data_IF_737896356993
#
_entry.id   IF_737896356993
#
_cell.length_a   1.000
_cell.length_b   1.000
_cell.length_c   1.000
_cell.angle_alpha   90.00
_cell.angle_beta   90.00
_cell.angle_gamma   90.00
#
_symmetry.space_group_name_H-M   'P 1'
#
loop_
_entity.id
_entity.type
_entity.pdbx_description
1 polymer ?
#
# COMPACT_ATOMS: atom_id res chain seq x y z
N UNK A 1 -8.25 -14.25 36.84
CA UNK A 1 -7.96 -15.92 35.50
C UNK A 1 -7.38 -14.53 34.29
N UNK A 2 -6.60 -14.98 34.50
CA UNK A 2 -5.56 -13.74 33.44
C UNK A 2 -5.75 -14.78 31.93
N UNK A 3 -6.46 -14.43 31.07
CA UNK A 3 -6.13 -15.02 29.82
C UNK A 3 -5.02 -14.88 28.71
N UNK A 4 -3.89 -15.77 28.64
CA UNK A 4 -2.66 -16.19 27.90
C UNK A 4 -3.17 -14.94 26.61
N UNK A 5 -2.13 -13.86 27.17
CA UNK A 5 -2.49 -12.84 25.49
C UNK A 5 -1.80 -14.03 24.21
N UNK A 6 -2.76 -14.17 23.72
CA UNK A 6 -2.59 -15.12 22.33
C UNK A 6 -1.50 -14.30 21.56
N UNK A 7 -0.09 -15.11 21.14
CA UNK A 7 0.92 -13.94 20.41
C UNK A 7 -0.13 -13.75 19.37
N UNK A 8 0.52 -12.70 19.13
CA UNK A 8 0.49 -11.80 17.95
C UNK A 8 0.65 -11.98 16.71
N UNK A 9 -0.67 -12.32 15.69
CA UNK A 9 -0.39 -12.59 14.42
C UNK A 9 0.46 -12.04 13.59
N UNK A 10 1.23 -12.72 12.82
CA UNK A 10 2.08 -12.41 11.90
C UNK A 10 1.75 -12.77 10.63
N UNK A 11 1.26 -11.46 9.63
CA UNK A 11 0.97 -11.46 8.39
C UNK A 11 1.94 -11.08 7.50
N UNK A 12 2.11 -12.09 6.22
CA UNK A 12 2.89 -11.97 5.22
C UNK A 12 2.91 -10.71 5.11
N UNK A 13 2.63 -9.46 5.41
CA UNK A 13 2.80 -7.98 5.09
C UNK A 13 3.46 -7.32 6.36
N UNK A 14 3.40 -7.91 7.59
CA UNK A 14 4.16 -7.58 8.67
C UNK A 14 5.71 -7.24 8.30
N UNK A 15 6.67 -6.08 8.81
CA UNK A 15 7.74 -5.56 8.53
C UNK A 15 8.43 -4.78 9.24
N UNK A 16 9.04 -5.18 9.71
CA UNK A 16 10.06 -4.32 10.70
C UNK A 16 11.33 -3.16 9.69
N UNK A 17 11.12 -2.27 10.07
CA UNK A 17 11.90 -1.16 9.04
C UNK A 17 13.73 -1.40 9.57
N UNK A 18 14.56 -2.10 8.82
CA UNK A 18 16.04 -1.99 9.08
C UNK A 18 16.42 -1.04 9.97
N UNK A 19 17.05 -0.95 11.30
CA UNK A 19 18.20 0.25 12.23
C UNK A 19 19.09 1.16 11.04
N UNK A 20 19.11 0.80 10.17
CA UNK A 20 20.38 1.11 9.54
C UNK A 20 20.02 2.27 8.90
N UNK A 21 21.00 3.53 8.91
CA UNK A 21 20.26 4.57 8.30
C UNK A 21 19.98 4.46 6.71
N UNK A 22 20.51 4.02 5.99
CA UNK A 22 19.63 3.93 4.57
C UNK A 22 18.03 3.20 4.85
N UNK A 23 17.94 2.51 5.51
CA UNK A 23 16.72 1.93 5.18
C UNK A 23 15.85 3.23 5.93
N UNK A 24 15.92 3.70 7.19
CA UNK A 24 15.38 4.18 7.85
C UNK A 24 15.25 6.04 7.03
N UNK A 25 16.00 6.18 5.82
CA UNK A 25 16.17 7.16 4.92
C UNK A 25 14.90 6.74 3.90
N UNK A 26 14.97 5.60 3.72
CA UNK A 26 14.29 5.01 2.88
C UNK A 26 13.03 5.46 3.00
N UNK A 27 12.39 4.64 4.16
CA UNK A 27 11.37 4.65 4.94
C UNK A 27 10.27 3.31 5.04
N UNK A 28 9.57 3.16 5.29
CA UNK A 28 8.70 1.99 5.78
C UNK A 28 8.51 1.07 4.69
N UNK A 29 7.68 1.88 3.89
CA UNK A 29 6.60 1.43 2.40
C UNK A 29 7.28 1.10 1.41
N UNK A 30 8.43 1.73 1.13
CA UNK A 30 9.47 1.68 -0.41
C UNK A 30 10.53 0.45 0.49
N UNK A 31 11.05 0.22 1.63
CA UNK A 31 11.83 -0.67 2.42
C UNK A 31 11.02 -1.94 2.18
N UNK A 32 10.03 -2.28 2.68
CA UNK A 32 8.70 -3.33 3.12
C UNK A 32 9.43 -4.16 1.37
N UNK A 33 8.48 -3.31 0.53
CA UNK A 33 8.25 -3.65 -0.99
C UNK A 33 9.40 -3.83 -1.32
N UNK A 34 10.49 -3.83 -1.20
CA UNK A 34 12.24 -3.59 -1.57
C UNK A 34 12.24 -5.68 -1.09
N UNK A 35 12.46 -5.51 0.38
CA UNK A 35 12.85 -7.08 0.98
C UNK A 35 11.24 -7.64 0.89
N UNK A 36 10.23 -7.52 0.15
CA UNK A 36 9.47 -8.38 -0.25
C UNK A 36 9.45 -9.06 -1.71
N UNK A 37 10.39 -8.31 -2.45
CA UNK A 37 11.14 -8.67 -3.73
C UNK A 37 12.31 -9.15 -4.10
N UNK A 38 13.28 -9.02 -2.86
CA UNK A 38 14.90 -9.11 -2.79
C UNK A 38 14.81 -9.96 -1.66
N UNK A 39 15.48 -11.48 -1.57
CA UNK A 39 16.14 -11.82 -0.41
C UNK A 39 17.29 -11.23 0.15
N UNK A 40 17.20 -11.30 1.42
CA UNK A 40 18.67 -10.85 2.43
C UNK A 40 20.01 -11.10 1.78
N UNK A 41 20.05 -12.22 1.12
CA UNK A 41 21.42 -12.39 0.40
C UNK A 41 21.03 -11.49 -0.77
N UNK A 42 19.91 -11.64 -1.54
CA UNK A 42 20.18 -10.42 -2.93
C UNK A 42 20.77 -9.16 -2.14
N UNK A 43 19.74 -8.69 -0.97
CA UNK A 43 20.15 -7.14 -0.87
C UNK A 43 21.58 -6.86 -0.12
N UNK A 44 22.22 -7.84 0.51
CA UNK A 44 23.78 -7.99 0.98
C UNK A 44 25.16 -7.73 0.05
N UNK A 45 24.08 -8.94 -1.22
CA UNK A 45 24.95 -8.72 -2.77
C UNK A 45 24.77 -7.17 -3.24
N UNK A 46 24.45 -6.70 -3.20
CA UNK A 46 23.76 -5.47 -4.07
C UNK A 46 24.67 -4.01 -3.26
N UNK A 47 25.21 -4.44 -1.94
CA UNK A 47 26.00 -3.62 -1.27
C UNK A 47 25.64 -2.11 -1.38
N UNK A 48 24.33 -2.06 -1.13
CA UNK A 48 23.38 -0.21 -1.45
C UNK A 48 24.08 0.63 -0.34
N UNK A 49 24.10 0.23 0.80
CA UNK A 49 24.94 0.80 1.80
C UNK A 49 25.77 1.32 1.62
N UNK A 50 27.39 0.96 0.75
CA UNK A 50 28.52 1.96 0.31
C UNK A 50 28.25 2.72 -1.03
N UNK A 51 26.97 2.86 -1.45
CA UNK A 51 27.21 3.20 -3.12
C UNK A 51 26.30 4.72 -2.53
N UNK A 52 27.08 5.87 -3.53
CA UNK A 52 27.02 7.49 -2.65
C UNK A 52 25.13 7.53 -3.37
N UNK A 53 24.59 7.63 -2.11
CA UNK A 53 23.18 8.27 -2.24
C UNK A 53 23.08 9.39 -1.21
N UNK A 54 23.39 10.59 -1.43
CA UNK A 54 23.21 11.71 -0.36
C UNK A 54 22.05 12.04 -0.01
N UNK A 55 21.11 12.24 -1.18
CA UNK A 55 19.48 12.55 -0.90
C UNK A 55 18.75 11.50 -0.68
N UNK A 56 17.27 11.54 -0.06
CA UNK A 56 16.49 10.34 -0.10
C UNK A 56 15.86 10.12 -1.48
N UNK A 57 16.46 11.29 -2.55
CA UNK A 57 15.77 10.38 -4.05
C UNK A 57 16.98 9.97 -4.44
N UNK A 58 18.15 9.97 -4.24
CA UNK A 58 19.41 9.15 -4.68
C UNK A 58 19.11 7.52 -4.41
N UNK A 59 18.55 7.33 -2.98
CA UNK A 59 18.10 5.99 -2.28
C UNK A 59 17.27 5.34 -3.03
N UNK A 60 16.52 5.91 -3.50
CA UNK A 60 15.12 5.54 -4.33
C UNK A 60 15.52 5.32 -5.76
N UNK A 61 16.30 5.73 -6.30
CA UNK A 61 17.15 5.41 -7.71
C UNK A 61 18.14 4.58 -7.98
N UNK A 62 18.43 4.30 -6.50
CA UNK A 62 19.53 3.18 -6.42
C UNK A 62 18.51 1.78 -5.96
N UNK A 63 17.74 1.92 -5.55
CA UNK A 63 16.68 0.81 -5.39
C UNK A 63 15.72 0.71 -6.73
N UNK A 64 15.09 1.29 -7.04
CA UNK A 64 14.96 1.43 -8.54
C UNK A 64 15.57 0.54 -9.42
N UNK A 65 16.78 1.05 -9.83
CA UNK A 65 17.89 0.26 -10.37
C UNK A 65 17.82 -1.49 -10.48
N UNK A 66 18.21 -1.70 -8.84
CA UNK A 66 17.74 -3.07 -8.79
C UNK A 66 16.74 -3.56 -9.48
N UNK A 67 15.58 -3.17 -9.17
CA UNK A 67 14.34 -3.56 -9.99
C UNK A 67 14.34 -3.66 -10.88
N UNK A 68 14.86 -2.60 -12.21
CA UNK A 68 15.09 -2.80 -13.39
C UNK A 68 15.88 -3.78 -14.13
N UNK A 69 17.29 -4.34 -13.19
CA UNK A 69 18.21 -4.92 -13.04
C UNK A 69 17.67 -6.36 -13.36
N UNK A 70 16.56 -6.69 -11.76
CA UNK A 70 16.11 -7.84 -11.80
C UNK A 70 14.83 -8.51 -12.63
N UNK A 71 14.32 -6.91 -13.65
CA UNK A 71 13.64 -7.23 -14.23
C UNK A 71 14.06 -7.56 -16.01
N UNK A 72 14.81 -7.14 -16.28
CA UNK A 72 16.04 -7.25 -17.41
C UNK A 72 15.96 -8.67 -17.34
N UNK A 73 16.37 -9.49 -16.08
CA UNK A 73 16.80 -10.49 -15.60
C UNK A 73 15.94 -11.56 -15.69
N UNK A 74 14.50 -11.61 -16.00
CA UNK A 74 13.44 -12.08 -16.23
C UNK A 74 13.51 -12.86 -17.41
N UNK A 75 13.56 -14.34 -16.92
CA UNK A 75 13.89 -15.14 -18.48
C UNK A 75 12.50 -15.08 -18.95
N UNK A 76 11.84 -14.95 -20.37
CA UNK A 76 11.31 -15.25 -20.81
C UNK A 76 9.70 -15.81 -21.09
N UNK A 77 10.43 -17.15 -20.57
CA UNK A 77 9.98 -18.14 -20.21
C UNK A 77 10.11 -18.68 -18.01
N UNK A 78 9.94 -17.56 -17.41
CA UNK A 78 10.13 -17.68 -16.49
C UNK A 78 8.35 -18.02 -15.99
N UNK A 79 7.98 -18.61 -15.48
CA UNK A 79 6.78 -18.77 -15.27
C UNK A 79 6.57 -18.25 -13.81
N UNK A 80 7.23 -17.76 -13.30
CA UNK A 80 7.12 -16.46 -11.69
C UNK A 80 6.36 -15.65 -12.10
N UNK A 81 5.09 -15.54 -12.29
CA UNK A 81 4.31 -14.57 -12.49
C UNK A 81 4.30 -13.61 -11.03
N UNK A 82 4.37 -14.10 -10.24
CA UNK A 82 4.48 -13.14 -8.29
C UNK A 82 5.88 -12.68 -8.69
N UNK A 83 6.87 -13.32 -8.66
CA UNK A 83 8.39 -12.77 -8.94
C UNK A 83 8.41 -11.35 -9.94
N UNK A 84 7.74 -11.54 -11.35
CA UNK A 84 7.43 -10.13 -12.27
C UNK A 84 6.56 -9.08 -12.01
N UNK A 85 5.61 -10.07 -11.35
CA UNK A 85 4.61 -8.63 -11.14
C UNK A 85 5.16 -8.17 -9.43
N UNK A 86 5.38 -8.85 -8.31
CA UNK A 86 6.18 -7.87 -7.24
C UNK A 86 7.40 -6.85 -7.96
N UNK A 87 8.29 -7.28 -8.91
CA UNK A 87 9.22 -6.21 -9.71
C UNK A 87 8.63 -5.15 -10.18
N UNK A 88 7.32 -5.51 -10.74
CA UNK A 88 6.70 -4.45 -11.26
C UNK A 88 5.99 -3.42 -10.54
N UNK A 89 5.52 -4.06 -9.67
CA UNK A 89 4.61 -3.32 -8.26
C UNK A 89 5.60 -2.43 -7.66
N UNK A 90 6.92 -3.13 -7.04
CA UNK A 90 8.41 -2.39 -6.93
C UNK A 90 8.53 -0.56 -7.60
N UNK A 91 8.68 -1.04 -8.81
CA UNK A 91 8.91 0.60 -10.06
C UNK A 91 7.60 1.57 -9.78
N UNK A 92 6.88 1.00 -10.13
CA UNK A 92 5.09 2.11 -9.96
C UNK A 92 5.51 2.53 -8.35
N UNK A 93 5.76 1.49 -7.60
CA UNK A 93 5.35 2.51 -5.93
C UNK A 93 6.75 3.16 -6.05
N UNK A 94 7.93 3.14 -6.48
CA UNK A 94 9.02 3.68 -6.44
C UNK A 94 9.06 5.20 -7.64
N UNK A 95 8.75 5.27 -8.57
CA UNK A 95 8.68 6.05 -9.63
C UNK A 95 8.30 7.73 -9.45
N UNK A 96 6.88 7.44 -8.78
CA UNK A 96 5.81 8.51 -8.26
C UNK A 96 6.61 9.31 -6.87
N UNK A 97 7.51 8.97 -6.02
CA UNK A 97 8.62 9.26 -5.03
C UNK A 97 9.76 10.25 -5.79
N UNK A 98 9.80 9.74 -7.16
CA UNK A 98 10.98 10.12 -7.32
C UNK A 98 10.79 11.60 -8.14
N UNK A 99 9.11 11.71 -8.08
CA UNK A 99 8.69 12.64 -9.97
C UNK A 99 8.28 12.29 -10.81
N UNK A 100 8.33 10.87 -11.02
CA UNK A 100 7.98 10.29 -12.30
C UNK A 100 7.20 9.40 -12.75
N UNK A 101 5.76 10.33 -11.70
CA UNK A 101 4.33 9.53 -11.88
C UNK A 101 3.63 8.46 -12.76
N UNK A 102 3.98 9.73 -14.13
CA UNK A 102 3.25 8.66 -15.32
C UNK A 102 4.06 7.40 -15.94
N UNK A 103 5.61 7.41 -15.61
CA UNK A 103 6.19 5.78 -15.40
C UNK A 103 5.33 5.01 -14.84
N UNK A 104 5.33 5.77 -13.25
CA UNK A 104 4.73 4.36 -12.49
C UNK A 104 3.27 3.95 -13.00
N UNK A 105 2.29 4.25 -13.27
CA UNK A 105 1.08 4.80 -13.76
C UNK A 105 1.12 4.16 -15.36
N UNK A 106 1.82 3.77 -15.96
CA UNK A 106 2.20 2.98 -17.17
C UNK A 106 2.59 1.96 -16.71
N UNK A 107 3.31 1.11 -16.14
CA UNK A 107 3.66 0.10 -15.24
C UNK A 107 2.23 -0.54 -14.55
N UNK A 108 1.36 0.09 -14.20
CA UNK A 108 0.30 -0.33 -13.48
C UNK A 108 -0.64 -0.87 -14.21
N UNK A 109 -0.84 0.06 -15.25
CA UNK A 109 -1.67 0.19 -16.50
C UNK A 109 -1.42 -1.82 -17.18
N UNK A 110 -0.09 -1.83 -17.65
CA UNK A 110 0.40 -3.05 -18.08
C UNK A 110 0.10 -3.96 -17.46
N UNK A 111 0.19 -3.63 -16.21
CA UNK A 111 -0.07 -5.17 -15.28
C UNK A 111 -1.64 -6.05 -15.09
N UNK A 112 -2.89 -4.65 -15.24
CA UNK A 112 -3.82 -5.11 -15.51
C UNK A 112 -3.94 -5.35 -16.98
N UNK A 113 -3.61 -5.21 -17.74
CA UNK A 113 -3.30 -5.46 -19.31
C UNK A 113 -3.07 -7.49 -19.08
N UNK A 114 -2.03 -7.61 -18.22
CA UNK A 114 -1.74 -9.01 -18.20
C UNK A 114 -2.26 -9.64 -16.75
N UNK A 115 -3.62 -10.09 -17.13
CA UNK A 115 -4.21 -11.02 -15.29
C UNK A 115 -3.38 -11.73 -15.23
N UNK A 116 -3.49 -12.13 -13.83
CA UNK A 116 -2.93 -12.98 -12.85
C UNK A 116 -3.34 -14.53 -13.82
N UNK A 117 -2.31 -15.43 -14.12
CA UNK A 117 -2.83 -16.63 -14.81
C UNK A 117 -3.56 -17.53 -13.41
N UNK A 118 -3.34 -17.40 -12.72
CA UNK A 118 -4.63 -18.28 -11.84
C UNK A 118 -6.08 -17.44 -11.49
N UNK A 119 -6.49 -16.46 -12.36
CA UNK A 119 -7.57 -15.52 -12.39
C UNK A 119 -8.11 -14.72 -11.31
N UNK A 120 -7.01 -14.98 -9.91
CA UNK A 120 -7.14 -13.78 -9.38
C UNK A 120 -7.45 -12.35 -9.87
N UNK A 121 -8.06 -11.27 -9.27
CA UNK A 121 -7.76 -10.32 -8.65
C UNK A 121 -6.89 -9.34 -8.87
N UNK A 122 -6.43 -8.92 -9.40
CA UNK A 122 -4.88 -7.90 -8.78
C UNK A 122 -5.49 -6.80 -7.93
N UNK A 123 -5.54 -6.95 -6.79
CA UNK A 123 -6.36 -5.73 -5.94
C UNK A 123 -5.80 -4.70 -5.64
N UNK A 124 -4.36 -5.65 -5.53
CA UNK A 124 -3.45 -4.26 -5.05
C UNK A 124 -2.87 -3.47 -6.27
N UNK A 125 -2.56 -3.58 -7.44
CA UNK A 125 -3.08 -2.79 -8.32
C UNK A 125 -3.86 -1.88 -8.66
N UNK A 126 -4.72 -2.36 -9.10
CA UNK A 126 -6.18 -1.66 -8.57
C UNK A 126 -6.14 -0.21 -7.39
N UNK A 127 -5.92 -0.87 -6.19
CA UNK A 127 -5.95 0.04 -5.20
C UNK A 127 -4.83 1.39 -5.72
N UNK A 128 -3.76 0.78 -6.03
CA UNK A 128 -2.80 1.67 -6.51
C UNK A 128 -3.24 3.02 -7.61
N UNK A 129 -3.50 2.45 -8.56
CA UNK A 129 -4.30 3.07 -9.44
C UNK A 129 -5.57 4.12 -9.43
N UNK A 130 -6.43 3.58 -8.07
CA UNK A 130 -7.37 4.21 -7.45
C UNK A 130 -6.33 5.36 -6.95
N UNK A 131 -5.71 5.04 -5.58
CA UNK A 131 -4.68 6.32 -5.20
C UNK A 131 -4.31 7.36 -6.16
N UNK A 132 -3.68 6.88 -7.32
CA UNK A 132 -2.64 7.65 -8.09
C UNK A 132 -4.58 8.38 -8.77
N UNK A 133 -5.59 8.05 -9.09
CA UNK A 133 -6.39 8.54 -10.00
C UNK A 133 -7.01 9.96 -8.67
N UNK A 134 -7.22 9.70 -7.47
CA UNK A 134 -7.43 10.30 -6.32
C UNK A 134 -6.50 11.51 -6.65
N UNK A 135 -5.35 11.64 -6.25
CA UNK A 135 -4.32 12.21 -5.95
C UNK A 135 -4.21 13.14 -7.34
N UNK A 136 -4.36 13.00 -8.60
CA UNK A 136 -4.31 13.74 -9.94
C UNK A 136 -5.78 14.72 -9.34
N UNK A 137 -6.68 14.08 -8.27
CA UNK A 137 -7.89 15.30 -8.35
C UNK A 137 -9.02 14.69 -8.87
N UNK A 138 -9.10 12.80 -9.84
CA UNK A 138 -10.18 13.14 -10.83
C UNK A 138 -11.47 12.10 -9.54
N UNK A 139 -11.62 12.40 -8.40
CA UNK A 139 -12.42 12.05 -7.40
C UNK A 139 -13.70 10.87 -7.69
N UNK A 140 -14.09 10.92 -8.66
CA UNK A 140 -15.01 10.64 -9.28
C UNK A 140 -14.87 9.81 -9.39
N UNK A 141 -13.61 9.20 -10.58
CA UNK A 141 -13.67 7.42 -10.80
C UNK A 141 -12.93 7.16 -9.80
N UNK A 142 -12.20 7.37 -9.10
CA UNK A 142 -11.29 6.77 -7.83
C UNK A 142 -12.83 6.41 -6.31
N UNK A 143 -13.54 6.71 -6.41
CA UNK A 143 -14.74 7.11 -5.96
C UNK A 143 -15.50 5.54 -6.42
N UNK A 144 -15.97 5.61 -7.47
CA UNK A 144 -16.24 4.52 -8.12
C UNK A 144 -15.34 2.79 -8.42
N UNK A 145 -13.95 3.44 -8.53
CA UNK A 145 -12.98 2.17 -8.55
C UNK A 145 -12.94 1.01 -6.96
N UNK A 146 -13.08 2.48 -5.73
CA UNK A 146 -12.83 2.10 -4.58
C UNK A 146 -14.07 1.11 -4.58
N UNK A 147 -15.55 1.61 -4.30
CA UNK A 147 -16.69 0.97 -4.36
C UNK A 147 -16.57 -0.49 -5.09
N UNK A 148 -15.99 -0.40 -6.53
CA UNK A 148 -15.80 -2.05 -7.20
C UNK A 148 -14.78 -2.65 -5.90
N UNK A 149 -13.25 -2.03 -5.62
CA UNK A 149 -12.40 -2.88 -4.96
C UNK A 149 -12.97 -3.55 -2.99
N UNK A 150 -13.67 -2.59 -2.53
CA UNK A 150 -13.97 -2.72 -1.12
C UNK A 150 -14.33 -3.98 -1.02
N UNK A 151 -15.75 -4.42 -2.04
CA UNK A 151 -16.33 -5.74 -1.49
C UNK A 151 -14.72 -6.77 -1.63
N UNK A 152 -14.17 -7.16 -2.61
CA UNK A 152 -13.13 -8.10 -3.75
C UNK A 152 -12.23 -8.03 -1.74
N UNK A 153 -11.97 -6.44 -1.20
CA UNK A 153 -10.90 -6.59 -0.17
C UNK A 153 -11.29 -7.08 1.19
N UNK A 154 -12.48 -6.75 1.10
CA UNK A 154 -13.06 -7.74 2.54
C UNK A 154 -13.84 -9.05 2.31
N UNK A 155 -13.42 -9.50 1.42
CA UNK A 155 -13.61 -11.36 1.43
C UNK A 155 -12.52 -11.99 0.86
N UNK A 156 -11.16 -11.63 0.67
CA UNK A 156 -10.01 -11.92 0.01
C UNK A 156 -9.56 -12.53 1.82
N UNK A 157 -9.19 -13.80 1.75
CA UNK A 157 -8.76 -15.04 2.54
C UNK A 157 -8.41 -14.43 3.80
N UNK A 158 -7.25 -14.02 3.42
CA UNK A 158 -6.32 -13.07 4.40
C UNK A 158 -6.80 -11.76 5.08
N UNK A 159 -7.48 -11.33 4.20
CA UNK A 159 -7.64 -10.23 4.62
C UNK A 159 -9.15 -10.31 5.25
N UNK A 160 -10.04 -8.54 5.32
CA UNK A 160 -11.66 -8.83 6.27
C UNK A 160 -11.54 -7.39 5.93
N UNK A 161 -13.11 -6.91 6.75
CA UNK A 161 -13.04 -5.26 6.41
C UNK A 161 -12.00 -4.67 7.73
N UNK A 162 -11.62 -5.03 8.92
CA UNK A 162 -11.46 -4.86 9.54
C UNK A 162 -9.40 -4.53 9.28
N UNK A 163 -8.90 -5.20 8.47
CA UNK A 163 -7.32 -5.31 7.53
C UNK A 163 -6.94 -3.81 7.45
N UNK A 164 -6.03 -3.80 7.48
CA UNK A 164 -5.18 -2.23 7.13
C UNK A 164 -5.40 -1.80 5.57
N UNK A 165 -5.59 -2.64 4.86
CA UNK A 165 -5.98 -2.64 3.36
C UNK A 165 -7.36 -2.00 3.17
N UNK A 166 -8.03 -3.03 3.64
CA UNK A 166 -10.05 -2.44 3.68
C UNK A 166 -9.91 -0.62 4.01
N UNK A 167 -9.47 -0.75 5.63
CA UNK A 167 -9.64 0.66 6.60
C UNK A 167 -8.66 1.47 5.54
N UNK A 168 -8.00 1.43 4.42
CA UNK A 168 -6.97 2.57 3.54
C UNK A 168 -7.77 2.86 2.13
N UNK A 169 -9.07 1.62 2.05
CA UNK A 169 -9.77 2.34 0.99
C UNK A 169 -10.52 3.01 1.28
N UNK A 170 -11.24 2.50 2.45
CA UNK A 170 -12.19 3.36 3.54
C UNK A 170 -11.93 4.96 3.14
N UNK A 171 -10.88 4.99 4.08
CA UNK A 171 -10.04 6.40 4.08
C UNK A 171 -10.43 7.03 2.40
N UNK A 172 -9.78 6.49 1.62
CA UNK A 172 -9.67 6.97 0.47
C UNK A 172 -11.40 7.25 -0.53
N UNK A 173 -12.11 6.35 -0.32
CA UNK A 173 -13.35 6.38 -0.10
C UNK A 173 -14.12 7.78 0.79
N UNK A 174 -13.78 7.38 1.78
CA UNK A 174 -14.03 9.31 2.37
C UNK A 174 -13.75 10.50 1.69
N UNK A 175 -12.43 10.58 1.36
CA UNK A 175 -11.01 12.04 0.55
C UNK A 175 -12.42 12.21 -0.35
N UNK A 176 -12.42 10.79 -1.17
CA UNK A 176 -13.13 10.80 -2.43
C UNK A 176 -14.21 11.48 -2.55
N UNK A 177 -15.37 10.99 -1.31
CA UNK A 177 -16.51 11.69 -1.22
C UNK A 177 -16.95 13.36 -0.92
N UNK A 178 -16.00 13.06 0.04
CA UNK A 178 -16.37 14.68 0.53
C UNK A 178 -15.39 15.80 -0.17
N UNK A 179 -14.46 15.48 -0.96
CA UNK A 179 -13.67 16.18 -2.21
C UNK A 179 -14.87 16.42 -3.46
N UNK A 180 -15.57 15.26 -3.51
CA UNK A 180 -16.76 16.05 -4.87
C UNK A 180 -18.25 16.26 -3.61
N UNK A 181 -17.92 17.33 -2.74
CA UNK A 181 -19.06 17.94 -1.95
C UNK A 181 -19.78 16.59 -1.65
N UNK A 182 -20.06 15.61 -1.85
CA UNK A 182 -20.72 14.41 -1.31
C UNK A 182 -20.89 14.22 0.66
N UNK A 183 -20.74 15.17 1.47
CA UNK A 183 -20.84 15.43 2.44
C UNK A 183 -21.48 14.31 3.22
N UNK A 184 -22.28 13.86 3.09
CA UNK A 184 -22.99 12.78 4.12
C UNK A 184 -22.76 11.66 4.00
N UNK A 185 -22.87 11.34 2.32
CA UNK A 185 -21.75 9.97 2.26
C UNK A 185 -20.40 9.83 2.66
N UNK A 186 -19.76 10.90 2.82
CA UNK A 186 -18.41 11.37 2.95
C UNK A 186 -18.36 10.76 4.69
N UNK A 187 -19.27 11.31 5.47
CA UNK A 187 -19.35 11.02 6.96
C UNK A 187 -20.01 9.49 7.29
N UNK A 188 -20.81 9.05 6.10
CA UNK A 188 -21.10 7.40 6.48
C UNK A 188 -19.81 6.55 5.91
N UNK A 189 -19.14 7.41 4.91
CA UNK A 189 -17.94 6.33 5.08
C UNK A 189 -16.77 6.54 6.17
N UNK A 190 -16.75 7.73 6.85
CA UNK A 190 -15.76 8.56 7.87
C UNK A 190 -16.33 7.40 8.85
N UNK A 191 -17.96 7.42 9.07
CA UNK A 191 -18.12 6.46 10.87
C UNK A 191 -18.36 5.33 10.04
N UNK A 192 -18.20 4.41 9.37
CA UNK A 192 -17.49 2.93 8.94
C UNK A 192 -16.09 2.89 9.41
N UNK A 193 -15.21 3.48 8.96
CA UNK A 193 -13.78 3.50 8.90
C UNK A 193 -13.27 3.46 10.46
N UNK A 194 -14.20 4.60 11.39
CA UNK A 194 -13.50 4.95 12.20
C UNK A 194 -14.61 3.30 13.42
N UNK A 195 -15.68 2.68 13.19
CA UNK A 195 -16.04 1.66 13.87
C UNK A 195 -15.44 0.29 13.35
N UNK A 196 -14.86 0.66 12.06
CA UNK A 196 -13.96 -0.79 12.24
C UNK A 196 -12.66 -0.57 12.59
N UNK A 197 -12.14 0.20 12.43
CA UNK A 197 -10.69 0.61 13.43
C UNK A 197 -11.13 0.27 14.93
N UNK A 198 -12.27 0.73 15.86
CA UNK A 198 -12.40 0.66 16.82
C UNK A 198 -12.48 -0.68 17.52
N UNK A 199 -13.36 -1.67 16.38
CA UNK A 199 -13.48 -2.96 16.42
C UNK A 199 -12.02 -3.97 16.08
N UNK A 200 -11.03 -3.45 14.99
CA UNK A 200 -9.81 -4.02 15.13
C UNK A 200 -9.30 -4.20 16.28
N UNK A 201 -9.39 -4.00 17.28
CA UNK A 201 -8.90 -4.41 18.44
C UNK A 201 -9.16 -5.53 19.38
N UNK A 202 -10.26 -6.02 18.57
CA UNK A 202 -11.38 -7.30 19.27
C UNK A 202 -11.03 -8.80 17.97
N UNK A 203 -10.31 -8.23 17.01
CA UNK A 203 -9.93 -9.22 15.73
C UNK A 203 -8.86 -9.70 16.01
N UNK A 204 -7.84 -10.23 15.14
CA UNK A 204 -7.14 -10.82 14.48
C UNK A 204 -5.59 -8.93 14.43
N UNK A 205 -6.33 -8.45 13.62
CA UNK A 205 -5.69 -7.16 13.16
C UNK A 205 -5.44 -6.36 14.75
N UNK A 206 -6.23 -7.14 15.09
CA UNK A 206 -5.73 -5.80 17.06
C UNK A 206 -4.97 -4.62 17.37
N UNK A 207 -3.54 -5.17 16.38
CA UNK A 207 -1.76 -4.95 16.75
C UNK A 207 -1.96 -3.55 15.78
N UNK A 208 -2.82 -3.35 14.67
CA UNK A 208 -2.82 -2.22 13.80
C UNK A 208 -3.89 -0.81 14.07
N UNK A 209 -4.19 -1.31 15.30
CA UNK A 209 -5.51 -0.14 15.75
C UNK A 209 -5.26 0.80 16.02
N UNK A 210 -3.89 1.29 16.96
CA UNK A 210 -3.49 2.28 16.73
C UNK A 210 -2.75 2.97 16.31
N UNK A 211 -1.93 2.72 14.99
CA UNK A 211 -1.59 3.37 13.58
C UNK A 211 -2.45 3.43 12.92
N UNK A 212 -3.76 2.76 12.80
CA UNK A 212 -4.90 2.77 11.63
C UNK A 212 -5.64 4.54 12.31
N UNK A 213 -5.70 4.40 13.84
CA UNK A 213 -6.20 5.63 14.47
C UNK A 213 -5.40 6.58 14.48
N UNK A 214 -4.09 6.83 14.15
CA UNK A 214 -3.52 7.88 13.42
C UNK A 214 -3.48 8.24 12.13
N UNK A 215 -3.40 7.60 11.09
CA UNK A 215 -3.96 7.47 9.67
C UNK A 215 -5.34 8.27 9.57
N UNK A 216 -6.34 7.43 10.57
CA UNK A 216 -7.30 8.61 10.43
C UNK A 216 -7.72 10.28 11.53
N UNK A 217 -6.73 10.22 12.54
CA UNK A 217 -6.50 11.45 13.05
C UNK A 217 -5.62 12.47 11.52
N UNK A 218 -5.08 11.96 10.66
CA UNK A 218 -3.87 12.84 9.82
C UNK A 218 -5.12 13.27 9.11
N UNK A 219 -6.16 11.81 8.29
CA UNK A 219 -7.31 12.56 7.52
C UNK A 219 -8.41 13.52 7.82
N UNK A 220 -8.30 13.22 8.97
CA UNK A 220 -9.14 14.42 9.75
C UNK A 220 -8.60 15.73 9.44
N UNK A 221 -7.62 15.80 9.69
CA UNK A 221 -6.50 17.17 9.76
C UNK A 221 -6.55 17.55 8.11
N UNK A 222 -6.37 16.41 7.20
CA UNK A 222 -6.22 17.02 5.95
C UNK A 222 -7.57 17.39 5.35
N UNK A 223 -8.37 17.01 5.82
CA UNK A 223 -9.92 17.20 5.41
C UNK A 223 -10.86 18.87 5.80
N UNK A 224 -9.94 19.07 7.31
CA UNK A 224 -10.47 19.49 8.08
C UNK A 224 -12.30 19.55 8.80
N UNK A 225 -12.08 17.92 9.02
CA UNK A 225 -13.47 17.59 9.79
C UNK A 225 -13.30 17.00 10.60
N UNK A 226 -12.88 17.65 11.86
CA UNK A 226 -12.67 17.62 13.28
C UNK A 226 -14.02 17.67 14.21
N UNK A 227 -15.38 18.63 13.33
CA UNK A 227 -16.60 18.12 13.74
C UNK A 227 -17.23 17.21 13.76
N UNK A 228 -16.67 16.01 12.77
CA UNK A 228 -17.31 14.42 12.40
C UNK A 228 -16.84 13.64 13.91
N UNK A 229 -16.09 14.07 15.07
CA UNK A 229 -15.47 13.25 15.83
C UNK A 229 -16.08 13.54 17.41
N UNK A 230 -17.16 14.33 17.21
CA UNK A 230 -17.53 14.70 18.16
C UNK A 230 -19.13 14.24 18.36
#
# INVERSE_FOLDING_TARGET
>A
MTIPAQPEERFSWDFDLPAEPFWQAVGWKPARMFFACFSQADIDSMDLMSKPAPSQSDKFELLLQQYETASKALDPLDSNYQRSYNLAMGRATLLPLLGRAEEGDAILKEMLEKPDPSGKPQIATMHNIASRVAERGDYAEAEKMVLELLPMEEIEPKLGPHSPQALSLLRLLTEARYRLGKSELAKESFQRLVKLTEEAKDTKFRKYEADEKELNDELIKKLGIEAWTQ
#
